data_IF_152692057208
#
_entry.id   IF_152692057208
#
_cell.length_a   1.000
_cell.length_b   1.000
_cell.length_c   1.000
_cell.angle_alpha   90.00
_cell.angle_beta   90.00
_cell.angle_gamma   90.00
#
_symmetry.space_group_name_H-M   'P 1'
#
loop_
_entity.id
_entity.type
_entity.pdbx_description
1 polymer ?
#
# COMPACT_ATOMS: atom_id res chain seq x y z
N UNK A 1 -39.29 31.64 -73.52
CA UNK A 1 -38.56 32.96 -74.06
C UNK A 1 -37.55 33.48 -73.40
N UNK A 2 -36.40 34.23 -73.54
CA UNK A 2 -35.15 33.54 -73.59
C UNK A 2 -34.21 33.67 -73.13
N UNK A 3 -33.35 33.01 -72.76
CA UNK A 3 -31.69 33.20 -72.91
C UNK A 3 -30.76 34.77 -72.53
N UNK A 4 -30.01 34.08 -71.94
CA UNK A 4 -28.52 34.85 -71.93
C UNK A 4 -27.44 34.41 -71.25
N UNK A 5 -26.53 32.92 -71.74
CA UNK A 5 -25.25 33.51 -71.62
C UNK A 5 -24.52 34.60 -71.46
N UNK A 6 -23.72 34.76 -70.11
CA UNK A 6 -22.17 35.60 -70.64
C UNK A 6 -21.18 34.69 -69.74
N UNK A 7 -20.51 34.18 -69.97
CA UNK A 7 -18.97 33.58 -69.20
C UNK A 7 -18.20 35.17 -69.78
N UNK A 8 -17.03 35.59 -69.23
CA UNK A 8 -15.95 34.78 -68.87
C UNK A 8 -15.45 35.24 -67.73
N UNK A 9 -14.48 35.16 -67.09
CA UNK A 9 -13.12 35.50 -67.53
C UNK A 9 -12.10 35.37 -65.98
N UNK A 10 -11.02 34.06 -66.67
CA UNK A 10 -9.69 33.79 -66.02
C UNK A 10 -8.63 34.94 -65.40
N UNK A 11 -8.70 35.00 -63.83
CA UNK A 11 -7.18 35.21 -63.86
C UNK A 11 -6.64 34.65 -62.29
N UNK A 12 -5.79 34.23 -62.38
CA UNK A 12 -4.97 33.75 -61.67
C UNK A 12 -4.73 34.44 -60.57
N UNK A 13 -4.05 33.96 -59.26
CA UNK A 13 -2.54 34.03 -59.62
C UNK A 13 -2.56 33.70 -57.93
N UNK A 14 -1.26 32.96 -57.86
CA UNK A 14 -0.54 32.90 -56.54
C UNK A 14 -0.75 32.18 -55.05
N UNK A 15 -0.67 30.97 -55.14
CA UNK A 15 -0.37 30.22 -54.20
C UNK A 15 0.64 30.72 -52.63
N UNK A 16 0.06 30.77 -51.67
CA UNK A 16 0.31 30.88 -50.51
C UNK A 16 0.20 29.95 -49.37
N UNK A 17 1.65 28.93 -49.55
CA UNK A 17 1.96 28.03 -48.63
C UNK A 17 2.07 28.00 -47.08
N UNK A 18 0.29 27.94 -46.58
CA UNK A 18 0.39 28.14 -45.41
C UNK A 18 1.16 26.67 -44.74
N UNK A 19 2.28 27.05 -43.79
CA UNK A 19 2.84 26.19 -43.29
C UNK A 19 2.26 25.74 -42.09
N UNK A 20 1.31 24.59 -42.20
CA UNK A 20 0.67 24.41 -40.90
C UNK A 20 1.52 24.21 -39.85
N UNK A 21 2.37 24.63 -38.52
CA UNK A 21 2.50 24.57 -37.64
C UNK A 21 1.46 23.61 -36.70
N UNK A 22 2.17 22.71 -37.25
CA UNK A 22 1.32 21.41 -36.57
C UNK A 22 1.64 21.36 -34.93
N UNK A 23 0.53 21.80 -33.73
CA UNK A 23 1.50 22.04 -32.59
C UNK A 23 1.54 20.66 -31.75
N UNK A 24 3.11 20.21 -31.60
CA UNK A 24 3.62 19.09 -30.69
C UNK A 24 2.83 19.46 -29.64
N UNK A 25 1.71 18.70 -29.52
CA UNK A 25 1.31 18.05 -27.62
C UNK A 25 1.95 17.39 -27.50
N UNK A 26 3.37 17.85 -26.30
CA UNK A 26 3.81 16.74 -25.30
C UNK A 26 3.00 16.49 -24.39
N UNK A 27 2.40 14.89 -24.80
CA UNK A 27 1.40 14.76 -24.00
C UNK A 27 2.41 14.37 -22.78
N UNK A 28 2.31 14.88 -21.14
CA UNK A 28 3.17 14.85 -20.36
C UNK A 28 2.17 13.54 -19.88
N UNK A 29 3.28 12.54 -19.50
CA UNK A 29 3.20 11.42 -18.78
C UNK A 29 3.31 11.63 -17.18
N UNK A 30 1.91 12.01 -16.90
CA UNK A 30 1.80 12.04 -15.08
C UNK A 30 2.55 10.98 -14.84
N UNK A 31 3.62 11.07 -14.07
CA UNK A 31 4.14 10.20 -13.06
C UNK A 31 2.98 9.41 -12.47
N UNK A 32 2.53 8.36 -12.78
CA UNK A 32 1.76 6.96 -12.30
C UNK A 32 2.40 7.44 -10.87
N UNK A 33 1.69 7.63 -9.82
CA UNK A 33 1.96 7.54 -8.15
C UNK A 33 1.25 6.20 -8.49
N UNK A 34 2.61 5.50 -7.54
CA UNK A 34 2.40 3.74 -7.24
C UNK A 34 1.22 3.76 -6.17
N UNK A 35 0.22 3.43 -6.71
CA UNK A 35 -0.66 3.67 -5.72
C UNK A 35 -0.75 2.74 -4.34
N UNK A 36 -0.92 2.98 -3.24
CA UNK A 36 -0.59 2.17 -1.59
C UNK A 36 -1.13 0.81 -2.51
N UNK A 37 -0.33 -0.46 -2.10
CA UNK A 37 -0.85 -1.99 -1.92
C UNK A 37 -1.18 -2.04 -0.72
N UNK A 38 -2.72 -3.09 -0.94
CA UNK A 38 -3.28 -3.64 0.02
C UNK A 38 -2.30 -4.69 0.35
N UNK A 39 -1.52 -4.77 1.68
CA UNK A 39 -1.27 -5.93 1.72
C UNK A 39 -1.89 -7.00 2.60
N UNK A 40 -2.33 -8.00 2.63
CA UNK A 40 -3.29 -9.04 3.41
C UNK A 40 -2.84 -10.20 3.87
N UNK A 41 -2.86 -10.47 5.46
CA UNK A 41 -1.87 -11.44 6.26
C UNK A 41 -2.87 -12.41 7.11
N UNK A 42 -2.86 -13.10 7.23
CA UNK A 42 -3.81 -14.03 8.23
C UNK A 42 -2.22 -14.84 8.90
N UNK A 43 -2.21 -14.38 10.44
CA UNK A 43 -1.43 -14.62 11.67
C UNK A 43 -1.84 -15.66 12.67
N UNK A 44 -1.31 -16.73 12.40
CA UNK A 44 -2.31 -17.76 13.39
C UNK A 44 -0.78 -18.16 14.43
N UNK A 45 -1.35 -17.50 15.48
CA UNK A 45 0.14 -17.69 17.32
C UNK A 45 -0.33 -19.22 17.80
N UNK A 46 0.29 -20.11 17.43
CA UNK A 46 -0.17 -21.35 18.64
C UNK A 46 1.09 -21.06 19.75
N UNK A 47 0.14 -21.21 20.96
CA UNK A 47 1.31 -21.00 22.37
C UNK A 47 2.36 -20.55 22.08
N UNK A 48 2.15 -18.82 21.81
CA UNK A 48 2.77 -17.99 21.69
C UNK A 48 3.78 -17.49 20.31
N UNK A 49 3.59 -18.11 19.56
CA UNK A 49 4.32 -18.33 18.49
C UNK A 49 3.51 -18.61 17.05
N UNK A 50 4.31 -17.94 16.18
CA UNK A 50 4.14 -18.16 14.77
C UNK A 50 4.73 -18.69 13.83
N UNK A 51 4.53 -19.61 13.20
CA UNK A 51 5.41 -20.36 11.89
C UNK A 51 6.73 -19.77 11.75
N UNK A 52 7.71 -20.48 11.16
CA UNK A 52 9.37 -19.38 10.77
C UNK A 52 9.25 -18.73 10.18
N UNK A 53 8.13 -18.75 8.79
CA UNK A 53 7.73 -18.24 7.53
C UNK A 53 7.20 -17.21 7.83
N UNK A 54 6.32 -16.59 8.73
CA UNK A 54 5.56 -15.41 9.22
C UNK A 54 6.75 -14.81 10.01
N UNK A 55 7.78 -15.04 10.84
CA UNK A 55 8.58 -14.69 11.66
C UNK A 55 9.13 -13.38 11.30
N UNK A 56 9.18 -13.50 9.73
CA UNK A 56 9.59 -12.08 9.08
C UNK A 56 8.50 -11.62 8.18
N UNK A 57 8.19 -10.15 8.67
CA UNK A 57 6.66 -9.86 7.31
C UNK A 57 7.34 -9.14 6.67
N UNK A 58 7.70 -9.20 5.48
CA UNK A 58 8.11 -8.13 4.31
C UNK A 58 6.74 -7.13 4.10
N UNK A 59 6.57 -5.79 3.81
CA UNK A 59 5.87 -4.79 3.32
C UNK A 59 6.85 -3.31 2.74
N UNK A 60 6.32 -2.58 2.12
CA UNK A 60 6.81 -1.06 1.62
C UNK A 60 6.01 -0.13 2.40
N UNK A 61 7.15 0.59 1.80
CA UNK A 61 6.52 1.69 2.58
C UNK A 61 5.36 2.48 1.74
N UNK A 62 4.63 2.93 2.84
CA UNK A 62 3.10 3.73 2.37
C UNK A 62 1.98 2.32 2.24
N UNK A 63 2.46 0.91 1.89
CA UNK A 63 1.16 -0.18 2.08
C UNK A 63 0.56 -0.11 3.08
N UNK A 64 -1.05 -0.22 2.82
CA UNK A 64 -2.32 -0.60 3.34
C UNK A 64 -2.39 -1.58 4.44
N UNK A 65 -1.77 -1.93 5.49
CA UNK A 65 -1.64 -3.57 5.89
C UNK A 65 -3.25 -4.10 5.99
N UNK A 66 -3.60 -5.10 6.36
CA UNK A 66 -4.43 -5.62 7.12
C UNK A 66 -3.99 -7.13 7.44
N UNK A 67 -4.32 -7.26 8.61
CA UNK A 67 -3.75 -8.44 9.52
C UNK A 67 -4.56 -9.32 9.98
N UNK A 68 -5.36 -10.49 9.85
CA UNK A 68 -6.48 -11.53 10.77
C UNK A 68 -5.45 -12.17 11.34
N UNK A 69 -5.72 -11.93 12.48
CA UNK A 69 -4.84 -12.35 14.13
C UNK A 69 -5.75 -13.57 14.43
N UNK A 70 -5.59 -15.11 14.80
CA UNK A 70 -6.23 -15.43 15.60
C UNK A 70 -5.08 -16.21 16.72
N UNK A 71 -5.63 -16.72 17.53
CA UNK A 71 -4.63 -17.68 18.42
C UNK A 71 -5.23 -18.97 19.46
N UNK A 72 -4.49 -19.87 19.75
CA UNK A 72 -4.70 -20.43 20.26
C UNK A 72 -4.93 -20.44 22.10
N UNK A 73 -4.67 -19.29 22.48
CA UNK A 73 -4.59 -18.34 23.72
C UNK A 73 -4.93 -16.97 23.60
N UNK A 74 -5.61 -16.99 24.89
CA UNK A 74 -5.74 -15.67 24.83
C UNK A 74 -4.81 -14.89 25.46
N UNK A 75 -4.44 -13.22 24.48
CA UNK A 75 -3.02 -12.41 25.09
C UNK A 75 -3.00 -10.98 24.58
N UNK A 76 -2.05 -10.60 24.15
CA UNK A 76 -2.14 -9.33 23.21
C UNK A 76 -0.98 -9.30 22.19
N UNK A 77 -1.33 -8.69 21.13
CA UNK A 77 -0.40 -8.49 20.35
C UNK A 77 -0.39 -6.47 20.51
N UNK A 78 1.48 -7.02 20.27
CA UNK A 78 1.55 -5.30 20.31
C UNK A 78 2.85 -5.27 19.35
N UNK A 79 2.82 -3.86 18.50
CA UNK A 79 3.76 -3.49 17.62
C UNK A 79 4.19 -2.20 17.92
N UNK A 80 5.06 -1.78 19.13
CA UNK A 80 5.13 -0.80 19.54
C UNK A 80 5.84 1.01 18.75
N UNK A 81 6.75 0.43 17.63
CA UNK A 81 6.27 1.77 17.05
C UNK A 81 4.88 2.21 16.20
N UNK A 82 4.56 1.34 16.06
CA UNK A 82 3.06 1.73 15.61
C UNK A 82 1.68 2.36 16.09
N UNK A 83 2.15 2.03 17.55
CA UNK A 83 1.26 2.21 18.86
C UNK A 83 -0.01 0.92 18.27
N UNK A 84 -0.03 -0.11 17.78
CA UNK A 84 -0.74 -0.80 17.47
C UNK A 84 -0.64 -1.98 18.60
N UNK A 85 -2.04 -1.92 19.44
CA UNK A 85 -1.91 -2.97 20.39
C UNK A 85 -3.24 -3.52 19.89
N UNK A 86 -3.56 -5.10 19.85
CA UNK A 86 -4.66 -5.75 19.99
C UNK A 86 -4.52 -7.46 20.94
N UNK A 87 -5.44 -7.23 21.66
CA UNK A 87 -6.67 -8.10 22.35
C UNK A 87 -6.98 -9.35 22.23
N UNK A 88 -6.28 -10.39 22.39
CA UNK A 88 -6.75 -11.48 21.19
C UNK A 88 -7.70 -12.15 22.32
N UNK A 89 -8.74 -13.09 21.88
CA UNK A 89 -10.02 -14.10 22.80
C UNK A 89 -9.25 -15.20 22.47
N UNK A 90 -8.99 -16.58 22.78
CA UNK A 90 -8.25 -17.59 22.09
C UNK A 90 -9.58 -18.02 21.26
N UNK A 91 -9.21 -18.80 20.22
CA UNK A 91 -10.08 -19.17 18.55
C UNK A 91 -10.95 -18.25 18.37
N UNK A 92 -10.87 -16.88 18.92
CA UNK A 92 -11.59 -15.53 17.98
C UNK A 92 -10.31 -14.84 17.16
N UNK A 93 -10.64 -14.59 16.10
CA UNK A 93 -10.02 -13.44 15.18
C UNK A 93 -10.40 -12.03 15.22
N UNK A 94 -8.68 -11.50 14.83
CA UNK A 94 -8.86 -10.16 15.32
C UNK A 94 -8.38 -9.53 14.01
N UNK A 95 -9.26 -8.38 13.73
CA UNK A 95 -8.54 -7.46 12.28
C UNK A 95 -7.76 -6.75 13.26
N UNK A 96 -6.32 -6.39 12.48
CA UNK A 96 -5.90 -5.29 12.37
C UNK A 96 -5.27 -4.77 11.27
N UNK A 97 -5.95 -3.24 11.26
CA UNK A 97 -5.37 -2.18 10.00
C UNK A 97 -4.09 -0.95 10.35
N UNK A 98 -3.29 -0.96 9.82
CA UNK A 98 -2.32 -0.07 10.06
C UNK A 98 -1.46 0.55 8.49
N UNK A 99 -1.15 1.67 8.31
CA UNK A 99 -0.39 1.86 6.99
C UNK A 99 1.20 1.70 7.36
N UNK A 100 1.84 1.00 6.97
CA UNK A 100 3.18 1.05 6.91
C UNK A 100 4.05 2.36 6.87
N UNK A 101 4.20 3.28 7.55
CA UNK A 101 4.54 4.54 7.62
C UNK A 101 5.97 4.83 7.46
N UNK A 102 6.99 3.94 8.32
CA UNK A 102 8.13 4.65 8.55
C UNK A 102 8.97 3.13 8.03
N UNK A 103 10.37 3.41 7.11
CA UNK A 103 10.57 2.20 7.11
C UNK A 103 12.11 1.86 8.22
N UNK A 104 11.80 0.10 8.11
CA UNK A 104 12.78 -0.32 8.64
C UNK A 104 12.65 -1.96 9.68
N UNK A 105 12.62 -2.14 10.89
CA UNK A 105 12.51 -3.21 11.52
C UNK A 105 11.94 -3.05 12.82
N UNK A 106 10.96 -3.59 13.18
CA UNK A 106 9.84 -3.24 14.07
C UNK A 106 9.65 -4.76 14.88
N UNK A 107 10.11 -5.01 16.23
CA UNK A 107 9.24 -5.92 16.54
C UNK A 107 8.16 -6.15 17.00
N UNK A 108 7.28 -7.34 16.33
CA UNK A 108 5.98 -7.31 16.82
C UNK A 108 6.40 -8.28 18.04
N UNK A 109 5.40 -8.02 19.01
CA UNK A 109 5.81 -8.97 20.24
C UNK A 109 3.91 -9.16 20.86
N UNK A 110 4.18 -10.48 21.71
CA UNK A 110 3.30 -11.31 22.19
C UNK A 110 3.51 -11.63 23.69
N UNK A 111 2.46 -11.05 24.15
CA UNK A 111 2.11 -11.22 26.12
C UNK A 111 1.12 -11.83 25.81
N UNK A 112 1.41 -13.28 26.56
CA UNK A 112 -0.07 -14.32 27.27
C UNK A 112 -0.60 -13.50 28.33
N UNK A 113 -1.71 -14.04 28.29
CA UNK A 113 -2.89 -12.81 29.26
C UNK A 113 -2.41 -13.22 30.98
N UNK A 114 -1.79 -14.31 31.16
CA UNK A 114 -0.67 -14.57 32.28
C UNK A 114 0.16 -13.38 32.63
N UNK A 115 1.06 -12.97 31.41
CA UNK A 115 1.60 -12.56 31.46
C UNK A 115 1.40 -10.77 31.54
N UNK A 116 0.11 -10.25 31.46
CA UNK A 116 0.16 -9.10 31.42
C UNK A 116 -0.31 -8.39 32.66
N UNK A 117 -0.36 -9.52 33.77
CA UNK A 117 -0.44 -8.98 35.50
C UNK A 117 0.88 -8.87 35.81
N UNK A 118 2.09 -9.67 35.53
CA UNK A 118 3.25 -8.85 35.44
C UNK A 118 3.87 -7.54 35.50
N UNK A 119 4.91 -6.52 35.99
CA UNK A 119 5.39 -5.97 35.84
C UNK A 119 6.39 -6.21 34.94
N UNK A 120 6.47 -5.35 33.75
CA UNK A 120 7.15 -5.69 32.12
C UNK A 120 8.65 -6.38 32.18
N UNK A 121 8.46 -7.99 32.74
CA UNK A 121 9.27 -8.30 32.33
C UNK A 121 10.48 -7.91 31.14
N UNK A 122 11.46 -7.39 31.50
CA UNK A 122 12.36 -6.39 30.23
C UNK A 122 12.42 -7.29 29.11
N UNK A 123 12.24 -6.07 27.73
CA UNK A 123 12.72 -6.73 26.55
C UNK A 123 13.25 -7.25 25.98
N UNK A 124 13.82 -8.81 26.82
CA UNK A 124 14.40 -9.31 26.30
C UNK A 124 13.77 -11.05 25.75
N UNK A 125 12.55 -11.05 25.85
CA UNK A 125 11.86 -12.34 24.74
C UNK A 125 11.90 -12.08 23.74
N UNK A 126 12.08 -13.23 23.01
CA UNK A 126 12.11 -13.07 21.39
C UNK A 126 10.74 -12.48 20.46
N UNK A 127 10.93 -11.53 19.91
CA UNK A 127 9.86 -11.05 19.34
C UNK A 127 9.23 -11.95 18.84
N UNK A 128 7.73 -12.32 19.00
CA UNK A 128 6.49 -12.91 18.05
C UNK A 128 7.08 -12.90 16.41
N UNK A 129 6.84 -11.60 15.81
CA UNK A 129 7.99 -10.97 14.56
C UNK A 129 8.54 -10.52 14.01
N UNK A 130 9.60 -10.07 13.38
CA UNK A 130 9.91 -8.90 12.82
C UNK A 130 8.95 -8.27 11.25
N UNK A 131 8.55 -7.12 11.80
CA UNK A 131 7.92 -6.41 10.24
C UNK A 131 8.77 -5.56 9.99
N UNK A 132 9.30 -6.09 8.78
CA UNK A 132 10.16 -5.43 7.89
C UNK A 132 9.25 -3.90 6.47
N UNK A 133 9.72 -3.06 6.72
CA UNK A 133 9.55 -2.20 6.19
C UNK A 133 10.55 -1.26 5.23
N UNK A 134 10.56 -2.01 3.80
CA UNK A 134 11.21 -1.49 2.61
C UNK A 134 10.73 -0.06 2.68
N UNK A 135 11.83 0.92 1.90
CA UNK A 135 11.36 1.91 1.15
C UNK A 135 11.17 1.56 -0.54
N UNK A 136 10.40 2.16 -0.93
CA UNK A 136 8.89 2.54 -1.74
C UNK A 136 10.18 3.11 -3.73
#
# INVERSE_FOLDING_TARGET
MPLRFTRPVLTGLLGLGLLGAMPFTLAQASPEALSPTEAKLTLVVTDGMLPKELRRIKVTKGDQIRWRVSSNTAGALHLHAYRLSATLQAGQPTELAFTAFATGQFRLEWHGASETSAPAAGHHAPPLAILEVQPR
#
